data_IF_973958850566
#
_entry.id   IF_973958850566
#
_cell.length_a   1.000
_cell.length_b   1.000
_cell.length_c   1.000
_cell.angle_alpha   90.00
_cell.angle_beta   90.00
_cell.angle_gamma   90.00
#
_symmetry.space_group_name_H-M   'P 1'
#
loop_
_entity.id
_entity.type
_entity.pdbx_description
1 polymer ?
#
# COMPACT_ATOMS: atom_id res chain seq x y z
N UNK A 1 4.22 -27.20 -36.68
CA UNK A 1 4.74 -26.61 -35.64
C UNK A 1 5.05 -25.04 -36.08
N UNK A 2 4.02 -24.36 -36.25
CA UNK A 2 4.20 -22.68 -37.04
C UNK A 2 4.67 -22.55 -35.23
N UNK A 3 6.07 -21.09 -35.61
CA UNK A 3 7.04 -20.64 -34.34
C UNK A 3 6.24 -19.21 -34.31
N UNK A 4 4.48 -19.24 -33.72
CA UNK A 4 3.79 -17.86 -33.79
C UNK A 4 4.28 -17.47 -31.74
N UNK A 5 4.28 -15.74 -32.17
CA UNK A 5 4.19 -15.32 -30.23
C UNK A 5 3.41 -15.78 -29.60
N UNK A 6 1.85 -16.25 -30.25
CA UNK A 6 0.59 -16.73 -29.49
C UNK A 6 1.02 -17.92 -28.89
N UNK A 7 1.50 -18.85 -29.67
CA UNK A 7 2.05 -20.81 -29.01
C UNK A 7 2.99 -20.32 -28.00
N UNK A 8 3.93 -19.42 -27.95
CA UNK A 8 5.02 -19.56 -26.97
C UNK A 8 4.17 -18.86 -25.79
N UNK A 9 2.78 -17.87 -26.15
CA UNK A 9 2.26 -17.05 -25.01
C UNK A 9 1.40 -18.04 -24.36
N UNK A 10 1.30 -19.18 -24.87
CA UNK A 10 0.08 -20.03 -24.49
C UNK A 10 1.28 -21.76 -23.41
N UNK A 11 2.33 -21.59 -24.17
CA UNK A 11 2.95 -22.51 -23.56
C UNK A 11 3.89 -21.63 -22.16
N UNK A 12 3.69 -20.66 -22.19
CA UNK A 12 4.73 -19.74 -21.11
C UNK A 12 3.35 -19.77 -19.90
N UNK A 13 2.13 -19.30 -20.17
CA UNK A 13 0.87 -19.46 -19.35
C UNK A 13 0.48 -20.76 -18.56
N UNK A 14 0.60 -21.88 -19.34
CA UNK A 14 0.35 -23.59 -18.89
C UNK A 14 1.46 -23.64 -18.09
N UNK A 15 2.45 -23.27 -17.85
CA UNK A 15 4.11 -23.35 -17.45
C UNK A 15 3.52 -22.50 -16.15
N UNK A 16 3.35 -21.43 -16.51
CA UNK A 16 2.73 -20.59 -15.31
C UNK A 16 1.86 -21.39 -13.96
N UNK A 17 0.81 -22.22 -14.93
CA UNK A 17 -0.49 -21.77 -14.49
C UNK A 17 -0.01 -23.37 -13.26
N UNK A 18 0.65 -24.24 -14.13
CA UNK A 18 1.32 -25.62 -13.87
C UNK A 18 2.10 -25.49 -12.37
N UNK A 19 3.12 -24.26 -12.22
CA UNK A 19 4.20 -24.09 -11.41
C UNK A 19 2.89 -23.32 -10.45
N UNK A 20 2.40 -23.04 -10.48
CA UNK A 20 1.37 -21.82 -9.40
C UNK A 20 0.22 -22.82 -8.61
N UNK A 21 0.12 -24.04 -9.08
CA UNK A 21 -0.98 -25.18 -8.85
C UNK A 21 -0.13 -26.17 -7.84
N UNK A 22 1.22 -26.11 -8.17
CA UNK A 22 2.39 -27.18 -7.39
C UNK A 22 2.70 -26.34 -6.03
N UNK A 23 2.90 -25.08 -6.71
CA UNK A 23 3.58 -23.86 -5.49
C UNK A 23 2.57 -23.77 -4.54
N UNK A 24 1.10 -23.61 -4.51
CA UNK A 24 0.08 -22.55 -4.13
C UNK A 24 -1.46 -23.54 -3.65
N UNK A 25 -1.27 -24.80 -4.38
CA UNK A 25 -2.54 -25.90 -4.37
C UNK A 25 -3.52 -24.91 -5.12
N UNK A 26 -3.11 -23.57 -5.85
CA UNK A 26 -4.37 -23.06 -6.72
C UNK A 26 -4.97 -23.33 -8.05
N UNK A 27 -5.45 -23.82 -8.45
CA UNK A 27 -5.85 -24.15 -9.62
C UNK A 27 -6.68 -23.00 -10.53
N UNK A 28 -5.91 -22.20 -10.93
CA UNK A 28 -6.51 -20.96 -11.81
C UNK A 28 -6.92 -21.05 -12.92
N UNK A 29 -8.23 -21.95 -12.53
CA UNK A 29 -8.97 -22.22 -13.87
C UNK A 29 -9.65 -21.15 -14.59
N UNK A 30 -8.65 -20.15 -15.94
CA UNK A 30 -9.06 -19.36 -16.42
C UNK A 30 -10.57 -19.45 -17.11
N UNK A 31 -11.53 -19.14 -16.54
CA UNK A 31 -12.69 -18.74 -17.49
C UNK A 31 -13.70 -20.16 -17.07
N UNK A 32 -14.04 -19.70 -15.68
CA UNK A 32 -15.32 -20.24 -14.91
C UNK A 32 -16.46 -19.16 -15.90
N UNK A 33 -17.08 -19.73 -16.61
CA UNK A 33 -18.00 -19.46 -16.99
C UNK A 33 -19.33 -18.62 -16.04
N UNK A 34 -19.63 -17.69 -16.48
CA UNK A 34 -20.86 -17.26 -15.07
C UNK A 34 -20.11 -16.24 -13.90
N UNK A 35 -19.15 -16.46 -13.72
CA UNK A 35 -18.39 -15.53 -12.44
C UNK A 35 -18.88 -14.07 -13.41
N UNK A 36 -19.02 -12.83 -12.45
CA UNK A 36 -19.09 -11.45 -12.63
C UNK A 36 -17.90 -11.53 -12.63
N UNK A 37 -16.95 -10.05 -13.23
CA UNK A 37 -15.58 -9.96 -13.42
C UNK A 37 -15.68 -9.14 -11.46
N UNK A 38 -14.72 -9.21 -10.76
CA UNK A 38 -14.47 -8.77 -9.69
C UNK A 38 -13.93 -7.08 -9.91
N UNK A 39 -14.39 -6.15 -9.27
CA UNK A 39 -14.16 -4.59 -9.82
C UNK A 39 -13.19 -4.57 -8.54
N UNK A 40 -12.33 -3.99 -8.51
CA UNK A 40 -11.56 -3.32 -7.45
C UNK A 40 -11.51 -1.87 -7.64
N UNK A 41 -12.03 -1.22 -6.72
CA UNK A 41 -12.17 0.39 -6.61
C UNK A 41 -11.19 0.98 -5.66
N UNK A 42 -9.84 1.51 -6.04
CA UNK A 42 -9.16 2.49 -5.23
C UNK A 42 -9.65 3.57 -4.91
N UNK A 43 -10.30 4.15 -4.14
CA UNK A 43 -10.68 5.43 -3.81
C UNK A 43 -9.48 6.12 -2.86
N UNK A 44 -9.43 7.13 -3.79
CA UNK A 44 -8.22 7.98 -3.32
C UNK A 44 -8.66 9.35 -2.44
N UNK A 45 -8.51 9.44 -1.23
CA UNK A 45 -9.05 10.05 0.29
C UNK A 45 -8.42 11.30 0.04
N UNK A 46 -7.50 11.85 -0.12
CA UNK A 46 -6.45 12.68 -0.22
C UNK A 46 -5.11 13.04 0.12
N UNK A 47 -4.59 13.78 -0.37
CA UNK A 47 -3.27 14.45 -0.59
C UNK A 47 -3.03 15.45 0.48
N UNK A 48 -1.58 15.88 1.17
CA UNK A 48 -1.30 17.42 1.22
C UNK A 48 -1.42 18.09 0.15
N UNK A 49 -1.66 19.38 0.77
CA UNK A 49 -1.24 20.51 -0.36
C UNK A 49 -0.11 21.38 0.29
N UNK A 50 0.85 21.61 -0.47
CA UNK A 50 1.79 23.11 0.24
C UNK A 50 0.92 23.92 0.13
N UNK A 51 0.49 24.11 0.14
CA UNK A 51 -0.02 26.02 0.24
C UNK A 51 1.08 26.91 1.04
N UNK A 52 1.88 27.32 0.02
CA UNK A 52 3.22 28.12 0.45
C UNK A 52 3.97 28.39 1.83
N UNK A 53 4.16 27.16 2.10
CA UNK A 53 5.70 26.62 3.22
C UNK A 53 5.11 27.09 4.36
N UNK A 54 3.65 27.08 5.10
CA UNK A 54 3.36 27.63 6.17
C UNK A 54 2.34 26.77 6.58
N UNK A 55 0.65 26.39 6.08
CA UNK A 55 -0.33 25.64 6.45
C UNK A 55 -0.39 24.17 5.31
N UNK A 56 0.06 22.90 5.63
CA UNK A 56 -0.45 21.92 5.81
C UNK A 56 -1.35 21.47 5.34
N UNK A 57 -2.51 22.06 4.61
CA UNK A 57 -4.01 21.20 4.57
C UNK A 57 -3.66 20.27 3.53
N UNK A 58 -4.95 18.85 4.56
CA UNK A 58 -5.33 17.92 3.22
C UNK A 58 -6.42 18.91 1.86
N UNK A 59 -6.06 18.68 1.26
CA UNK A 59 -7.02 18.33 0.15
C UNK A 59 -7.43 17.25 -0.02
N UNK A 60 -8.88 16.99 0.38
CA UNK A 60 -9.91 16.16 0.52
C UNK A 60 -10.25 15.70 -1.34
N UNK A 61 -10.32 14.76 -1.54
CA UNK A 61 -10.68 14.18 -2.80
C UNK A 61 -11.78 13.31 -2.36
N UNK A 62 -12.61 12.23 -1.45
CA UNK A 62 -12.97 11.47 -1.48
C UNK A 62 -13.31 11.74 0.37
N UNK A 63 -14.48 11.27 0.53
CA UNK A 63 -14.67 11.20 2.23
C UNK A 63 -15.15 9.57 2.62
N UNK A 64 -15.69 9.01 3.81
CA UNK A 64 -16.17 7.82 3.85
C UNK A 64 -17.41 7.51 3.52
N UNK A 65 -18.20 8.97 3.67
CA UNK A 65 -19.45 8.94 3.21
C UNK A 65 -19.70 8.62 1.90
N UNK A 66 -18.53 9.38 1.02
CA UNK A 66 -18.73 9.31 -0.58
C UNK A 66 -18.36 8.02 -1.35
N UNK A 67 -17.88 6.81 -0.55
CA UNK A 67 -17.21 5.91 -0.58
C UNK A 67 -18.49 4.68 -0.81
N UNK A 68 -19.26 5.07 0.55
CA UNK A 68 -20.54 4.36 0.60
C UNK A 68 -21.62 4.71 -0.70
N UNK A 69 -21.73 6.29 -1.14
CA UNK A 69 -22.60 6.60 -2.24
C UNK A 69 -21.88 5.62 -3.35
N UNK A 70 -21.03 6.37 -3.98
CA UNK A 70 -20.29 5.82 -4.88
C UNK A 70 -20.55 3.72 -5.06
N UNK A 71 -20.30 3.35 -4.28
CA UNK A 71 -20.33 2.24 -4.19
C UNK A 71 -21.68 1.72 -4.62
N UNK A 72 -22.97 2.39 -3.52
CA UNK A 72 -24.41 1.96 -4.19
C UNK A 72 -24.66 2.55 -5.28
N UNK A 73 -24.23 3.51 -6.10
CA UNK A 73 -24.28 4.41 -7.45
C UNK A 73 -23.99 2.90 -8.24
N UNK A 74 -22.70 2.42 -8.16
CA UNK A 74 -22.05 1.46 -9.06
C UNK A 74 -22.61 0.43 -9.06
N UNK A 75 -22.63 -0.38 -7.95
CA UNK A 75 -24.30 -1.14 -7.83
C UNK A 75 -25.32 -1.29 -8.27
N UNK A 76 -25.94 -0.46 -8.38
CA UNK A 76 -27.45 -0.21 -9.14
C UNK A 76 -27.09 -0.35 -10.26
N UNK A 77 -25.73 0.29 -11.18
CA UNK A 77 -25.45 -0.04 -12.61
C UNK A 77 -25.18 -1.09 -12.82
N UNK A 78 -25.02 -2.31 -12.24
CA UNK A 78 -25.28 -3.58 -12.06
C UNK A 78 -23.53 -3.83 -11.83
N UNK A 79 -22.71 -3.35 -11.26
CA UNK A 79 -21.48 -3.63 -10.74
C UNK A 79 -21.71 -4.95 -9.44
N UNK A 80 -21.79 -6.12 -9.03
CA UNK A 80 -22.21 -6.62 -8.09
C UNK A 80 -21.13 -7.28 -7.58
N UNK A 81 -19.87 -7.08 -8.03
CA UNK A 81 -18.83 -7.33 -7.54
C UNK A 81 -17.77 -6.72 -7.38
N UNK A 82 -18.23 -6.00 -6.03
CA UNK A 82 -17.24 -4.99 -5.81
C UNK A 82 -16.14 -5.21 -4.69
N UNK A 83 -15.06 -4.44 -4.65
CA UNK A 83 -13.87 -4.24 -3.41
C UNK A 83 -13.47 -2.93 -3.30
N UNK A 84 -13.85 -2.71 -2.42
CA UNK A 84 -12.87 -1.51 -2.05
C UNK A 84 -11.93 -0.93 -1.35
N UNK A 85 -10.48 -0.13 -1.71
CA UNK A 85 -9.34 -0.05 -1.43
C UNK A 85 -9.50 1.49 -1.02
N UNK A 86 -9.10 1.77 0.16
CA UNK A 86 -8.84 3.56 0.55
C UNK A 86 -7.01 3.62 0.43
N UNK A 87 -7.26 4.43 -0.35
CA UNK A 87 -5.91 5.25 -0.31
C UNK A 87 -5.30 6.54 0.07
N UNK A 88 -4.53 6.55 0.63
CA UNK A 88 -4.06 7.93 1.34
C UNK A 88 -5.49 8.25 2.48
N UNK A 89 -6.10 6.83 3.45
CA UNK A 89 -6.53 7.44 4.38
C UNK A 89 -6.37 7.88 6.03
N UNK A 90 -5.00 7.87 5.73
CA UNK A 90 -4.28 8.39 6.86
C UNK A 90 -3.86 9.67 7.34
N UNK A 91 -3.99 10.08 8.18
CA UNK A 91 -3.54 11.15 8.50
C UNK A 91 -2.15 12.27 8.10
N UNK A 92 -2.43 12.97 7.25
CA UNK A 92 -1.38 13.34 6.21
C UNK A 92 -1.68 13.37 4.75
N UNK A 93 -2.68 12.23 4.50
CA UNK A 93 -3.32 11.86 3.39
C UNK A 93 -2.25 10.51 2.48
N UNK A 94 -2.06 11.02 1.05
CA UNK A 94 -1.39 9.81 0.50
C UNK A 94 0.51 10.03 0.62
N UNK A 95 1.20 9.44 0.84
CA UNK A 95 2.28 9.19 0.88
C UNK A 95 2.96 10.19 2.00
N UNK A 96 2.47 10.64 2.97
CA UNK A 96 2.95 11.45 3.57
C UNK A 96 3.53 11.45 4.96
N UNK A 97 2.75 10.10 5.10
CA UNK A 97 3.43 9.03 6.35
C UNK A 97 3.72 7.48 6.67
N UNK A 98 4.96 6.97 6.22
CA UNK A 98 4.81 6.04 6.65
C UNK A 98 5.46 5.72 7.67
N UNK A 99 4.45 5.54 8.75
CA UNK A 99 4.39 5.57 10.28
C UNK A 99 3.69 4.25 11.06
N UNK A 100 4.56 4.38 12.24
CA UNK A 100 4.29 3.70 13.78
C UNK A 100 3.24 3.77 13.81
N UNK A 101 2.47 5.04 13.74
CA UNK A 101 0.84 5.80 14.02
C UNK A 101 0.60 5.99 13.21
N UNK A 102 -0.52 5.25 12.66
CA UNK A 102 -1.43 4.69 11.71
C UNK A 102 -2.71 5.34 12.77
N UNK A 103 -3.07 6.93 12.07
CA UNK A 103 -4.08 7.78 12.54
C UNK A 103 -5.10 7.77 11.52
N UNK A 104 -6.16 7.78 11.42
CA UNK A 104 -7.04 8.13 10.37
C UNK A 104 -7.34 9.91 10.49
N UNK A 105 -7.31 10.21 9.33
CA UNK A 105 -7.67 11.89 9.02
C UNK A 105 -8.65 12.52 9.20
N UNK A 106 -9.23 13.46 9.97
CA UNK A 106 -10.00 13.82 10.46
C UNK A 106 -10.76 14.59 9.30
N UNK A 107 -10.29 15.00 8.45
CA UNK A 107 -11.09 15.33 7.33
C UNK A 107 -11.69 14.60 6.25
N UNK A 108 -11.70 13.30 6.60
CA UNK A 108 -12.35 11.97 5.62
C UNK A 108 -13.39 11.96 6.43
N UNK A 109 -13.69 12.21 7.85
CA UNK A 109 -14.83 11.65 8.67
C UNK A 109 -13.85 11.11 10.00
N UNK A 110 -12.30 11.24 10.55
CA UNK A 110 -11.88 10.60 11.43
C UNK A 110 -12.29 9.45 12.10
N UNK A 111 -11.89 8.56 12.91
CA UNK A 111 -12.20 7.19 13.63
C UNK A 111 -13.46 7.00 13.34
N UNK A 112 -14.30 8.03 14.12
CA UNK A 112 -15.87 7.38 13.96
C UNK A 112 -16.21 7.22 12.71
N UNK A 113 -16.23 7.87 11.38
CA UNK A 113 -16.56 7.65 10.19
C UNK A 113 -15.67 6.71 9.58
N UNK A 114 -14.37 6.42 10.36
CA UNK A 114 -14.22 4.77 9.15
C UNK A 114 -14.75 3.49 9.76
N UNK A 115 -15.04 3.86 11.29
CA UNK A 115 -15.22 2.63 12.01
C UNK A 115 -16.89 2.48 11.56
N UNK A 116 -17.86 3.36 11.17
CA UNK A 116 -18.95 3.44 10.51
C UNK A 116 -19.01 2.60 9.33
N UNK A 117 -17.66 2.90 8.24
CA UNK A 117 -17.71 2.71 6.70
C UNK A 117 -17.51 0.97 6.85
N UNK A 118 -16.38 0.94 8.07
CA UNK A 118 -15.73 -0.81 8.35
C UNK A 118 -17.63 -1.48 8.81
N UNK A 119 -18.24 -0.92 9.83
CA UNK A 119 -19.69 -1.89 10.22
C UNK A 119 -20.69 -1.86 9.36
N UNK A 120 -20.61 -0.76 7.84
CA UNK A 120 -21.51 -0.75 6.96
C UNK A 120 -21.04 -2.11 5.77
N UNK A 121 -19.56 -1.95 5.14
CA UNK A 121 -19.04 -2.78 5.03
C UNK A 121 -19.34 -3.87 5.12
N UNK A 122 -18.80 -4.89 6.26
CA UNK A 122 -19.03 -5.85 7.11
C UNK A 122 -20.82 -6.07 6.88
N UNK A 123 -21.58 -5.66 7.11
CA UNK A 123 -22.99 -5.81 6.96
C UNK A 123 -23.35 -6.30 5.64
N UNK A 124 -23.04 -5.55 4.37
CA UNK A 124 -23.15 -5.98 3.25
C UNK A 124 -22.07 -6.82 2.30
N UNK A 125 -21.24 -7.13 3.06
CA UNK A 125 -19.98 -8.38 2.95
C UNK A 125 -20.00 -7.83 1.55
N UNK A 126 -18.63 -6.43 1.82
CA UNK A 126 -18.11 -6.15 0.95
C UNK A 126 -17.04 -5.76 1.64
N UNK A 127 -15.47 -6.14 0.79
CA UNK A 127 -14.13 -6.15 1.38
C UNK A 127 -13.95 -5.42 1.19
N UNK A 128 -13.52 -4.26 2.44
CA UNK A 128 -12.87 -3.29 2.89
C UNK A 128 -11.06 -3.23 2.49
N UNK A 129 -10.42 -2.87 2.06
CA UNK A 129 -8.95 -2.74 2.46
C UNK A 129 -8.28 -1.15 2.73
N UNK A 130 -7.62 -1.48 3.60
CA UNK A 130 -6.98 0.15 3.64
C UNK A 130 -5.27 -0.08 3.19
N UNK A 131 -4.94 0.69 2.28
CA UNK A 131 -3.82 0.68 1.28
C UNK A 131 -2.56 1.57 2.16
N UNK A 132 -1.89 0.78 2.79
CA UNK A 132 -1.18 1.29 4.02
C UNK A 132 0.28 1.47 3.28
N UNK A 133 1.00 2.93 3.03
CA UNK A 133 2.33 3.36 2.92
C UNK A 133 3.51 3.05 4.29
N UNK A 134 4.22 1.79 4.46
CA UNK A 134 4.76 1.21 5.42
C UNK A 134 6.26 1.58 4.61
N UNK A 135 7.01 1.76 4.07
CA UNK A 135 7.86 2.12 3.25
C UNK A 135 8.67 3.13 3.19
N UNK A 136 7.89 4.61 2.52
CA UNK A 136 8.45 5.77 1.73
C UNK A 136 7.68 6.39 3.06
N UNK A 137 8.51 7.34 3.06
CA UNK A 137 8.54 8.77 4.40
C UNK A 137 9.12 9.66 3.62
N UNK A 138 8.21 11.20 3.47
CA UNK A 138 8.81 12.33 3.34
C UNK A 138 9.50 13.29 4.49
N UNK A 139 10.17 13.40 3.91
CA UNK A 139 10.96 14.43 4.70
C UNK A 139 11.35 14.19 5.83
N UNK A 140 11.12 14.62 7.34
CA UNK A 140 11.96 14.74 7.86
C UNK A 140 10.80 13.67 8.93
N UNK A 141 11.26 11.86 9.59
CA UNK A 141 10.64 10.60 9.96
C UNK A 141 10.12 11.14 10.78
N UNK A 142 9.38 12.51 11.33
CA UNK A 142 8.92 13.10 12.83
C UNK A 142 8.41 12.11 14.07
N UNK A 143 8.13 10.67 14.02
CA UNK A 143 7.19 9.78 14.65
C UNK A 143 8.19 9.68 15.79
N UNK A 144 9.05 9.80 16.03
CA UNK A 144 10.06 10.02 17.38
C UNK A 144 11.18 9.11 16.55
N UNK A 145 11.57 8.97 15.50
CA UNK A 145 12.89 8.40 14.70
C UNK A 145 13.67 9.34 14.52
N UNK A 146 14.77 9.37 14.76
CA UNK A 146 15.97 10.31 14.28
C UNK A 146 16.03 9.80 12.89
N UNK A 147 16.23 10.50 12.32
CA UNK A 147 16.19 10.46 10.21
C UNK A 147 17.49 9.38 10.40
N UNK A 148 18.40 9.49 10.89
CA UNK A 148 19.95 9.01 11.38
C UNK A 148 19.50 7.42 11.02
N UNK A 149 18.57 7.10 12.38
CA UNK A 149 18.55 5.32 12.48
C UNK A 149 17.33 4.60 11.56
N UNK A 150 16.57 5.54 11.33
CA UNK A 150 15.12 5.20 10.29
C UNK A 150 15.27 4.89 9.51
N UNK A 151 16.30 5.31 8.86
CA UNK A 151 16.35 5.74 7.09
C UNK A 151 16.92 4.78 6.34
N UNK A 152 17.02 3.78 5.07
CA UNK A 152 17.90 3.31 4.62
C UNK A 152 19.29 3.86 4.18
N UNK A 153 20.66 3.67 4.23
CA UNK A 153 21.67 4.42 4.08
C UNK A 153 22.36 3.55 2.49
N UNK A 154 22.55 4.07 1.57
CA UNK A 154 23.45 3.85 0.49
C UNK A 154 24.68 3.58 1.05
N UNK A 155 24.92 4.30 1.23
CA UNK A 155 26.40 4.04 2.27
C UNK A 155 26.61 4.71 3.15
N UNK A 156 27.67 4.35 3.82
CA UNK A 156 27.75 5.23 4.93
C UNK A 156 27.06 6.63 5.61
N UNK A 157 26.88 7.50 4.85
CA UNK A 157 26.36 8.68 5.04
C UNK A 157 25.46 9.33 3.96
N UNK A 158 25.19 8.17 3.06
CA UNK A 158 24.15 8.70 2.04
C UNK A 158 22.67 7.70 2.36
N UNK A 159 21.60 8.59 2.28
CA UNK A 159 20.12 7.94 2.33
C UNK A 159 19.49 8.01 1.17
N UNK A 160 18.81 6.78 1.37
CA UNK A 160 18.23 6.30 -0.06
C UNK A 160 17.00 7.21 -0.22
N UNK A 161 17.35 7.74 -1.51
CA UNK A 161 16.39 8.31 -1.81
C UNK A 161 15.50 8.03 -2.58
N UNK A 162 14.07 7.77 -2.61
CA UNK A 162 12.94 7.61 -3.24
C UNK A 162 13.14 8.41 -4.40
N UNK A 163 12.85 8.26 -5.77
CA UNK A 163 12.88 8.61 -7.10
C UNK A 163 11.92 8.58 -7.79
N UNK A 164 10.96 9.72 -8.26
CA UNK A 164 9.67 9.85 -9.22
C UNK A 164 9.89 9.59 -10.35
N UNK A 165 9.69 8.76 -11.07
CA UNK A 165 9.63 9.01 -13.02
C UNK A 165 8.43 10.20 -12.92
N UNK A 166 9.16 11.32 -13.79
CA UNK A 166 8.00 12.76 -14.68
C UNK A 166 7.37 12.14 -15.92
N UNK A 167 6.29 12.41 -16.13
CA UNK A 167 5.00 12.49 -17.11
C UNK A 167 6.65 12.37 -18.61
N UNK A 168 7.80 13.03 -18.40
CA UNK A 168 8.83 13.24 -19.59
C UNK A 168 9.52 11.85 -19.41
N UNK A 169 9.48 10.92 -18.42
CA UNK A 169 10.11 9.49 -18.54
C UNK A 169 11.52 10.12 -17.62
N UNK A 170 11.74 11.37 -16.80
CA UNK A 170 12.81 11.61 -15.97
C UNK A 170 12.93 11.11 -14.61
N UNK A 171 14.00 10.62 -13.78
CA UNK A 171 13.97 10.48 -12.76
C UNK A 171 14.03 11.43 -11.86
N UNK A 172 13.19 11.79 -10.85
CA UNK A 172 13.96 13.23 -10.03
C UNK A 172 14.01 13.07 -8.94
N UNK A 173 14.61 13.20 -8.42
CA UNK A 173 15.04 13.20 -6.87
C UNK A 173 13.82 13.88 -6.22
N UNK A 174 13.64 13.47 -5.35
CA UNK A 174 12.67 13.59 -4.24
C UNK A 174 12.76 14.12 -2.81
N UNK A 175 11.73 14.20 -2.38
CA UNK A 175 12.31 14.61 -0.31
C UNK A 175 11.68 13.37 0.25
N UNK A 176 11.45 12.29 -0.57
CA UNK A 176 11.31 10.91 -0.17
C UNK A 176 12.07 10.03 -0.31
N UNK A 177 11.96 9.12 1.22
CA UNK A 177 13.44 8.53 1.80
C UNK A 177 12.34 6.86 1.87
N UNK A 178 13.07 6.06 2.30
CA UNK A 178 12.91 4.56 2.12
C UNK A 178 13.40 4.38 3.73
N UNK A 179 11.84 3.40 4.63
CA UNK A 179 12.39 3.26 5.43
C UNK A 179 13.47 1.85 5.60
N UNK A 180 14.17 1.92 6.85
CA UNK A 180 15.04 0.98 7.01
C UNK A 180 14.41 -0.66 7.46
N UNK A 181 14.86 -1.50 6.79
CA UNK A 181 13.58 -2.59 7.10
C UNK A 181 13.85 -3.11 8.67
N UNK A 182 14.86 -2.93 9.55
CA UNK A 182 15.59 -3.11 10.32
C UNK A 182 14.67 -2.55 11.74
N UNK A 183 14.43 -0.49 11.44
CA UNK A 183 13.90 -0.31 12.33
C UNK A 183 12.09 -0.35 12.07
N UNK A 184 11.53 -0.79 10.77
CA UNK A 184 10.42 -0.93 10.73
C UNK A 184 10.05 -2.73 11.45
N UNK A 185 10.87 -3.34 11.40
CA UNK A 185 10.80 -4.69 12.23
C UNK A 185 10.45 -4.22 13.53
N UNK A 186 11.52 -3.88 14.24
CA UNK A 186 11.36 -3.12 15.69
C UNK A 186 10.43 -2.41 16.25
N UNK A 187 10.72 -1.47 15.41
CA UNK A 187 9.50 -0.38 15.93
C UNK A 187 8.68 0.17 15.44
N UNK A 188 8.41 -0.41 14.56
CA UNK A 188 6.61 -0.03 13.71
C UNK A 188 5.45 -1.04 13.40
N UNK A 189 6.03 -2.38 12.98
CA UNK A 189 5.23 -3.23 12.54
C UNK A 189 4.42 -3.60 13.74
N UNK A 190 4.96 -3.84 14.92
CA UNK A 190 3.80 -4.46 15.65
C UNK A 190 2.66 -3.01 16.30
N UNK A 191 3.15 -1.80 16.50
CA UNK A 191 2.32 -0.58 16.57
C UNK A 191 1.03 -1.17 14.97
N UNK A 192 1.16 -1.00 13.98
CA UNK A 192 0.63 -1.08 13.09
C UNK A 192 -0.77 -2.21 13.12
N UNK A 193 0.05 -3.31 13.07
CA UNK A 193 -0.62 -4.26 13.17
C UNK A 193 -1.87 -4.17 14.67
N UNK A 194 -1.74 -3.54 15.42
CA UNK A 194 -2.04 -3.14 16.60
C UNK A 194 -3.44 -2.47 16.15
N UNK A 195 -2.53 -1.63 15.61
CA UNK A 195 -4.38 -0.27 14.71
C UNK A 195 -4.87 -0.92 14.27
N UNK A 196 -4.69 -1.64 13.40
CA UNK A 196 -5.05 -2.03 12.18
C UNK A 196 -6.12 -3.16 12.94
N UNK A 197 -5.96 -3.99 13.90
CA UNK A 197 -6.98 -4.72 14.36
C UNK A 197 -8.27 -3.77 15.08
N UNK A 198 -7.22 -3.01 15.92
CA UNK A 198 -8.50 -1.44 16.30
C UNK A 198 -9.49 -1.75 15.60
N UNK A 199 -9.33 -0.94 14.62
CA UNK A 199 -10.05 -0.36 13.33
C UNK A 199 -10.87 -1.76 12.56
N UNK A 200 -10.77 -2.65 13.33
CA UNK A 200 -11.52 -4.52 12.85
C UNK A 200 -11.15 -4.30 11.49
N UNK A 201 -10.35 -4.24 10.68
CA UNK A 201 -10.04 -4.83 9.81
C UNK A 201 -8.89 -6.09 9.65
N UNK A 202 -9.19 -7.03 8.42
CA UNK A 202 -8.83 -8.18 7.85
C UNK A 202 -8.48 -7.97 6.87
N UNK A 203 -8.47 -6.84 6.37
CA UNK A 203 -7.81 -7.36 4.41
C UNK A 203 -7.03 -5.45 4.93
N UNK A 204 -5.51 -5.85 4.15
CA UNK A 204 -4.49 -4.73 4.52
C UNK A 204 -3.94 -5.12 2.99
N UNK A 205 -3.57 -3.84 2.87
CA UNK A 205 -2.66 -3.34 1.62
C UNK A 205 -1.14 -3.21 1.74
N UNK A 206 -0.60 -3.72 1.51
CA UNK A 206 1.35 -3.68 1.74
C UNK A 206 2.18 -3.01 1.03
N UNK A 207 1.18 -2.00 0.07
CA UNK A 207 1.95 -1.66 -1.27
C UNK A 207 3.33 -1.91 -1.49
N UNK A 208 4.72 -1.38 -0.95
CA UNK A 208 6.18 -1.26 -1.70
C UNK A 208 6.55 -2.70 -0.67
N UNK A 209 5.85 -3.28 0.47
CA UNK A 209 6.71 -4.75 0.86
C UNK A 209 6.63 -5.22 -0.05
N UNK A 210 5.92 -5.38 -1.01
CA UNK A 210 5.58 -6.71 -1.90
C UNK A 210 7.46 -6.29 -3.21
N UNK A 211 7.39 -5.44 -3.54
CA UNK A 211 8.22 -5.18 -5.02
C UNK A 211 9.38 -4.05 -4.88
N UNK A 212 9.51 -3.43 -3.73
CA UNK A 212 10.86 -2.67 -3.06
C UNK A 212 11.67 -3.88 -2.49
N UNK A 213 12.83 -4.04 -2.63
CA UNK A 213 13.94 -4.96 -2.06
C UNK A 213 15.33 -4.05 -1.90
N UNK A 214 15.77 -3.51 -0.65
CA UNK A 214 16.77 -3.08 -0.76
C UNK A 214 18.39 -3.20 0.30
N UNK A 215 19.08 -3.27 -0.07
CA UNK A 215 20.49 -3.56 1.23
C UNK A 215 20.40 -1.90 1.91
N UNK A 216 20.63 -2.17 3.07
CA UNK A 216 20.85 -1.02 3.93
C UNK A 216 22.17 -1.14 4.45
N UNK A 217 23.01 0.13 4.24
CA UNK A 217 24.50 0.02 4.78
C UNK A 217 24.94 0.76 5.50
N UNK A 218 23.82 0.35 6.96
CA UNK A 218 24.10 1.18 8.16
C UNK A 218 25.25 0.68 8.62
N UNK A 219 26.26 1.43 9.32
CA UNK A 219 28.00 0.91 9.67
C UNK A 219 27.38 0.07 11.00
N UNK A 220 26.27 0.48 11.79
CA UNK A 220 26.13 -0.08 12.97
C UNK A 220 25.61 -1.48 12.85
N UNK A 221 24.74 -2.00 11.67
CA UNK A 221 23.75 -3.15 11.63
C UNK A 221 23.54 -2.82 9.62
N UNK A 222 24.67 -3.36 8.81
CA UNK A 222 24.43 -3.67 7.89
C UNK A 222 23.48 -4.74 7.92
N UNK A 223 22.25 -4.74 6.52
CA UNK A 223 21.61 -5.19 6.04
C UNK A 223 21.31 -5.62 4.36
N UNK A 224 21.65 -6.71 4.23
CA UNK A 224 21.92 -7.18 2.57
C UNK A 224 20.27 -7.49 2.21
N UNK A 225 20.10 -7.48 1.26
CA UNK A 225 19.11 -7.88 0.03
C UNK A 225 18.20 -9.38 0.88
N UNK A 226 18.96 -10.51 0.88
CA UNK A 226 18.73 -11.38 1.36
C UNK A 226 17.92 -11.45 3.16
N UNK A 227 18.51 -10.36 3.81
CA UNK A 227 18.00 -10.27 5.13
C UNK A 227 17.11 -9.50 4.92
N UNK A 228 16.80 -8.62 4.41
CA UNK A 228 15.83 -7.76 4.22
C UNK A 228 14.37 -8.50 3.89
N UNK A 229 14.27 -9.52 2.61
CA UNK A 229 13.44 -9.96 2.54
C UNK A 229 13.04 -11.31 3.69
N UNK A 230 13.78 -11.86 4.00
CA UNK A 230 13.64 -12.92 5.49
C UNK A 230 13.22 -11.99 6.49
N UNK A 231 13.26 -10.87 6.71
CA UNK A 231 12.28 -9.73 7.73
C UNK A 231 10.76 -9.55 6.94
N UNK A 232 10.91 -9.42 5.64
CA UNK A 232 9.34 -8.92 4.77
C UNK A 232 8.79 -10.17 4.99
N UNK A 233 9.49 -11.39 4.86
CA UNK A 233 8.55 -12.29 4.69
C UNK A 233 8.07 -12.77 6.49
N UNK A 234 9.00 -12.47 7.29
CA UNK A 234 8.11 -12.74 8.92
C UNK A 234 7.12 -12.15 9.11
N UNK A 235 6.46 -10.63 8.82
CA UNK A 235 5.41 -9.87 8.91
C UNK A 235 4.24 -10.60 7.54
#
# INVERSE_FOLDING_TARGET
>A
DEFSYVNVAKNVRENLLAQWKERYGVDLAMGSSGKTPVLNLKMFMGAQNEMGGVINQIKVMTEFEDVKAMYNELNSMGASDLRLSLLGWQKGGYYWNATSKLKVDGSYGGQDGLEELYAWSKKNNIPLVLDNNLLIVYGDPTNGATFRDSIVKQANTFYLNYFIKDNSGVYRKTDFYVMGPEYFDEEVIDDVIERLKEYGTNNVDLQQLGDMVYSDYNEENPLFRVQSIALYVKW
#
